data_IF_038716431016
#
_entry.id   IF_038716431016
#
_cell.length_a   1.000
_cell.length_b   1.000
_cell.length_c   1.000
_cell.angle_alpha   90.00
_cell.angle_beta   90.00
_cell.angle_gamma   90.00
#
_symmetry.space_group_name_H-M   'P 1'
#
loop_
_entity.id
_entity.type
_entity.pdbx_description
1 polymer ?
#
# COMPACT_ATOMS: atom_id res chain seq x y z
N UNK A 1 -28.20 75.26 47.45
CA UNK A 1 -28.63 73.90 46.93
C UNK A 1 -27.93 73.21 45.50
N UNK A 2 -27.05 73.62 45.08
CA UNK A 2 -26.03 74.08 43.53
C UNK A 2 -26.20 72.08 43.22
N UNK A 3 -26.53 71.89 42.00
CA UNK A 3 -26.78 70.80 41.33
C UNK A 3 -25.54 70.55 41.07
N UNK A 4 -24.80 69.63 41.18
CA UNK A 4 -23.79 68.55 40.49
C UNK A 4 -24.04 68.89 39.34
N UNK A 5 -23.12 69.47 37.42
CA UNK A 5 -23.56 68.26 36.75
C UNK A 5 -22.92 67.21 36.10
N UNK A 6 -24.00 66.34 35.43
CA UNK A 6 -23.11 64.95 35.18
C UNK A 6 -22.64 65.00 33.98
N UNK A 7 -21.32 64.84 33.73
CA UNK A 7 -20.48 64.92 32.59
C UNK A 7 -20.68 64.00 31.59
N UNK A 8 -21.07 64.31 30.60
CA UNK A 8 -21.71 63.00 29.30
C UNK A 8 -20.04 62.71 28.57
N UNK A 9 -19.02 62.93 29.15
CA UNK A 9 -17.88 61.95 29.25
C UNK A 9 -17.52 60.87 29.49
N UNK A 10 -18.03 60.60 31.00
CA UNK A 10 -18.19 59.58 31.62
C UNK A 10 -19.38 58.21 31.19
N UNK A 11 -20.18 58.66 29.94
CA UNK A 11 -21.33 57.79 29.93
C UNK A 11 -20.34 57.34 28.65
N UNK A 12 -19.62 58.06 28.12
CA UNK A 12 -19.07 57.88 26.67
C UNK A 12 -17.66 57.35 26.87
N UNK A 13 -16.90 57.15 27.51
CA UNK A 13 -16.16 56.12 28.12
C UNK A 13 -16.46 55.24 28.61
N UNK A 14 -17.53 54.72 29.28
CA UNK A 14 -18.31 53.57 30.15
C UNK A 14 -18.94 53.00 28.59
N UNK A 15 -19.90 53.40 27.73
CA UNK A 15 -19.89 52.67 26.69
C UNK A 15 -19.31 52.62 25.35
N UNK A 16 -17.80 53.07 25.34
CA UNK A 16 -16.28 52.51 25.21
C UNK A 16 -15.59 51.47 25.97
N UNK A 17 -15.54 50.72 27.01
CA UNK A 17 -15.00 50.52 27.62
C UNK A 17 -15.75 49.23 27.64
N UNK A 18 -17.43 49.16 27.68
CA UNK A 18 -18.10 47.98 27.54
C UNK A 18 -18.27 47.46 26.29
N UNK A 19 -18.44 48.18 25.26
CA UNK A 19 -18.03 47.66 23.87
C UNK A 19 -16.98 47.14 23.47
N UNK A 20 -15.31 47.54 24.04
CA UNK A 20 -14.71 46.55 23.91
C UNK A 20 -14.27 45.66 24.71
N UNK A 21 -14.79 45.72 25.93
CA UNK A 21 -15.28 44.33 26.70
C UNK A 21 -16.01 43.35 26.17
N UNK A 22 -17.02 43.92 25.35
CA UNK A 22 -17.85 42.78 24.40
C UNK A 22 -17.07 42.43 23.07
N UNK A 23 -16.54 43.28 22.58
CA UNK A 23 -15.83 42.89 21.39
C UNK A 23 -14.35 42.01 21.90
N UNK A 24 -13.82 42.05 23.16
CA UNK A 24 -12.98 41.32 23.47
C UNK A 24 -12.87 39.41 24.09
N UNK A 25 -14.61 39.50 24.37
CA UNK A 25 -15.30 38.27 24.80
C UNK A 25 -16.10 37.76 23.63
N UNK A 26 -15.61 38.15 22.16
CA UNK A 26 -16.09 37.38 21.00
C UNK A 26 -14.87 37.29 20.47
N UNK A 27 -13.57 37.30 20.74
CA UNK A 27 -12.11 36.96 20.54
C UNK A 27 -12.24 35.32 20.64
N UNK A 28 -13.27 34.73 19.32
CA UNK A 28 -13.71 33.32 20.23
C UNK A 28 -12.60 32.20 21.24
N UNK A 29 -12.80 31.66 21.70
CA UNK A 29 -12.45 30.52 22.21
C UNK A 29 -12.53 29.89 20.85
N UNK A 30 -11.85 29.60 19.89
CA UNK A 30 -11.66 29.13 19.23
C UNK A 30 -11.75 27.14 20.23
N UNK A 31 -13.08 27.18 19.91
CA UNK A 31 -12.84 25.49 20.57
C UNK A 31 -11.83 24.68 19.88
N UNK A 32 -10.55 24.07 20.86
CA UNK A 32 -9.94 22.95 19.91
C UNK A 32 -11.12 21.97 19.55
N UNK A 33 -10.47 21.96 18.23
CA UNK A 33 -11.27 20.63 17.16
C UNK A 33 -10.47 19.71 17.67
N UNK A 34 -10.97 18.66 17.80
CA UNK A 34 -10.48 17.29 18.42
C UNK A 34 -10.52 16.11 16.75
N UNK A 35 -9.48 16.11 16.53
CA UNK A 35 -9.81 15.34 15.05
C UNK A 35 -9.29 14.02 15.64
N UNK A 36 -10.36 12.82 14.99
CA UNK A 36 -10.05 11.44 15.61
C UNK A 36 -9.60 10.74 14.26
N UNK A 37 -8.70 10.06 14.51
CA UNK A 37 -8.15 9.17 13.06
C UNK A 37 -7.78 7.12 13.86
N UNK A 38 -8.53 6.82 13.11
CA UNK A 38 -8.85 5.97 13.39
C UNK A 38 -7.87 4.90 12.08
N UNK A 39 -6.93 3.63 12.97
CA UNK A 39 -6.05 3.01 11.82
C UNK A 39 -5.90 2.00 12.48
N UNK A 40 -4.51 1.30 12.15
CA UNK A 40 -4.06 0.28 12.44
C UNK A 40 -3.63 -0.04 13.85
N UNK A 41 -3.52 -1.39 14.75
CA UNK A 41 -2.92 -1.66 15.56
C UNK A 41 -1.43 -1.57 15.75
N UNK A 42 -1.15 -2.80 16.56
CA UNK A 42 0.26 -3.66 16.24
C UNK A 42 1.41 -2.66 15.88
N UNK A 43 2.17 -2.21 14.88
CA UNK A 43 3.36 -1.54 15.14
C UNK A 43 2.85 -0.14 14.78
N UNK A 44 1.95 0.26 14.42
CA UNK A 44 1.58 0.79 13.68
C UNK A 44 1.20 2.45 14.19
N UNK A 45 1.02 2.34 15.64
CA UNK A 45 0.83 3.33 16.28
C UNK A 45 1.96 3.68 16.82
N UNK A 46 3.13 3.29 16.84
CA UNK A 46 4.69 3.83 17.48
C UNK A 46 5.08 4.74 16.03
N UNK A 47 4.75 4.53 15.01
CA UNK A 47 5.35 5.82 13.93
C UNK A 47 4.19 6.61 13.64
N UNK A 48 2.66 6.54 13.52
CA UNK A 48 2.14 7.28 13.47
C UNK A 48 1.57 8.53 14.42
N UNK A 49 1.63 7.81 15.77
CA UNK A 49 1.76 8.86 17.17
C UNK A 49 2.93 9.66 16.98
N UNK A 50 4.28 9.27 16.60
CA UNK A 50 4.98 9.91 16.46
C UNK A 50 5.06 10.76 15.59
N UNK A 51 4.52 11.12 14.05
CA UNK A 51 4.11 11.84 13.14
C UNK A 51 3.43 12.77 13.85
N UNK A 52 1.73 12.42 14.27
CA UNK A 52 1.40 13.31 14.99
C UNK A 52 1.61 14.26 15.79
N UNK A 53 2.87 13.66 17.03
CA UNK A 53 3.72 14.44 17.81
C UNK A 53 4.47 15.30 17.12
N UNK A 54 5.76 15.20 16.29
CA UNK A 54 6.63 15.28 16.10
C UNK A 54 7.18 16.39 15.69
N UNK A 55 5.93 16.32 14.24
CA UNK A 55 5.90 16.39 13.04
C UNK A 55 4.97 17.71 12.83
N UNK A 56 3.53 17.55 12.79
CA UNK A 56 2.49 17.92 12.55
C UNK A 56 1.65 18.73 13.47
N UNK A 57 2.06 17.92 15.05
CA UNK A 57 1.06 18.56 16.04
C UNK A 57 1.27 19.47 16.46
N UNK A 58 2.44 20.66 16.46
CA UNK A 58 2.87 21.94 16.78
C UNK A 58 1.79 23.05 15.75
N UNK A 59 2.05 22.64 14.42
CA UNK A 59 1.61 23.18 13.35
C UNK A 59 -0.33 23.07 13.65
N UNK A 60 -0.73 22.42 13.59
CA UNK A 60 -2.31 22.09 14.22
C UNK A 60 -2.41 22.59 15.02
N UNK A 61 -1.53 22.37 16.53
CA UNK A 61 -2.49 22.86 17.80
C UNK A 61 -2.75 24.76 17.60
N UNK A 62 -1.21 25.17 17.27
CA UNK A 62 -1.96 26.44 16.96
C UNK A 62 -2.76 27.11 15.79
N UNK A 63 -3.56 26.33 14.85
CA UNK A 63 -4.72 26.55 14.25
C UNK A 63 -6.01 26.12 14.95
N UNK A 64 -5.92 25.54 16.35
CA UNK A 64 -7.15 25.27 17.31
C UNK A 64 -6.85 23.79 16.94
N UNK A 65 -6.00 22.86 16.34
CA UNK A 65 -6.80 21.15 16.16
C UNK A 65 -5.42 20.64 16.89
N UNK A 66 -6.56 19.56 17.81
CA UNK A 66 -6.27 18.48 18.14
C UNK A 66 -5.97 17.30 18.04
N UNK A 67 -5.12 16.25 17.92
CA UNK A 67 -5.58 14.95 17.57
C UNK A 67 -5.36 13.68 18.40
N UNK A 68 -6.00 12.78 17.95
CA UNK A 68 -6.27 11.35 19.00
C UNK A 68 -6.26 10.37 17.83
N UNK A 69 -5.19 9.34 17.60
CA UNK A 69 -5.39 8.54 17.05
C UNK A 69 -5.99 7.18 17.72
N UNK A 70 -6.78 6.35 17.24
CA UNK A 70 -7.72 5.20 17.72
C UNK A 70 -6.91 3.69 16.98
N UNK A 71 -5.79 3.26 17.27
CA UNK A 71 -5.65 2.07 16.76
C UNK A 71 -6.76 0.99 16.96
N UNK A 72 -7.25 0.30 16.08
CA UNK A 72 -8.41 -0.81 15.99
C UNK A 72 -6.84 -2.30 16.24
N UNK A 73 -7.14 -2.69 16.82
CA UNK A 73 -6.44 -4.44 16.59
C UNK A 73 -7.61 -5.59 16.40
N UNK A 74 -7.13 -6.64 15.97
CA UNK A 74 -7.80 -7.48 15.28
C UNK A 74 -7.85 -6.91 13.54
N UNK A 75 -9.41 -7.49 12.84
CA UNK A 75 -9.91 -7.00 12.06
C UNK A 75 -10.14 -5.95 11.65
N UNK A 76 -9.40 -4.82 11.29
CA UNK A 76 -9.61 -3.72 11.13
C UNK A 76 -10.69 -3.45 10.15
N UNK A 77 -10.63 -4.11 8.96
CA UNK A 77 -11.67 -3.82 8.12
C UNK A 77 -13.12 -4.09 8.50
N UNK A 78 -13.19 -5.19 9.57
CA UNK A 78 -14.88 -5.56 10.08
C UNK A 78 -15.06 -4.56 10.71
N UNK A 79 -14.31 -3.91 11.40
CA UNK A 79 -14.16 -3.02 12.69
C UNK A 79 -14.68 -1.51 11.95
N UNK A 80 -13.92 -1.15 10.99
CA UNK A 80 -14.54 -0.20 10.18
C UNK A 80 -16.14 0.24 9.68
N UNK A 81 -16.31 -1.17 9.27
CA UNK A 81 -17.15 -0.84 8.14
C UNK A 81 -18.18 -1.56 9.30
N UNK A 82 -18.40 -1.77 10.80
CA UNK A 82 -19.50 -1.59 11.47
C UNK A 82 -19.17 -0.18 12.23
N UNK A 83 -18.33 0.45 12.23
CA UNK A 83 -18.20 1.99 12.60
C UNK A 83 -19.03 2.96 11.92
N UNK A 84 -18.45 2.40 10.39
CA UNK A 84 -19.14 3.52 9.20
C UNK A 84 -20.63 3.29 9.36
N UNK A 85 -21.61 2.11 9.77
CA UNK A 85 -22.30 1.38 9.96
C UNK A 85 -23.14 1.83 11.09
N UNK A 86 -22.87 2.18 12.25
CA UNK A 86 -22.78 2.98 13.06
C UNK A 86 -22.97 4.09 13.44
N UNK A 87 -22.35 4.72 12.21
CA UNK A 87 -22.30 6.42 12.52
C UNK A 87 -21.04 7.29 13.60
N UNK A 88 -20.17 6.00 14.15
CA UNK A 88 -19.21 6.23 15.42
C UNK A 88 -17.87 6.04 14.84
N UNK A 89 -17.50 5.90 13.36
CA UNK A 89 -16.04 5.95 12.87
C UNK A 89 -15.75 7.27 13.08
N UNK A 90 -14.06 7.44 12.85
CA UNK A 90 -13.36 8.53 13.50
C UNK A 90 -13.33 9.60 12.13
N UNK A 91 -12.85 10.78 12.66
CA UNK A 91 -13.04 11.98 11.68
C UNK A 91 -11.94 11.62 10.17
N UNK A 92 -11.11 10.79 10.01
CA UNK A 92 -10.20 10.75 9.57
C UNK A 92 -10.03 8.93 9.95
N UNK A 93 -9.66 7.56 8.55
CA UNK A 93 -9.35 6.50 8.97
C UNK A 93 -8.91 6.20 8.10
N UNK A 94 -7.82 4.88 7.48
CA UNK A 94 -7.46 4.31 6.75
C UNK A 94 -8.15 3.12 5.91
N UNK A 95 -8.43 3.86 4.30
CA UNK A 95 -8.70 2.89 3.50
C UNK A 95 -7.97 1.81 2.61
N UNK A 96 -7.55 0.63 3.41
CA UNK A 96 -6.58 -0.33 2.60
C UNK A 96 -7.71 -0.47 1.51
N UNK A 97 -6.12 -0.68 0.33
CA UNK A 97 -7.10 -0.95 -1.46
C UNK A 97 -7.57 -1.95 -1.76
N UNK A 98 -7.47 -2.90 -1.00
CA UNK A 98 -8.18 -4.13 -1.20
C UNK A 98 -9.64 -4.46 -0.61
N UNK A 99 -10.10 -3.65 0.06
CA UNK A 99 -11.54 -3.03 0.28
C UNK A 99 -11.66 -1.80 0.29
N UNK A 100 -11.10 -0.98 -0.60
CA UNK A 100 -11.75 0.40 -0.82
C UNK A 100 -12.96 0.47 -1.69
N UNK A 101 -13.28 -0.42 -2.69
CA UNK A 101 -14.31 -0.16 -3.81
C UNK A 101 -15.73 -0.64 -2.77
N UNK A 102 -15.71 -1.50 -1.45
CA UNK A 102 -16.36 -1.78 -0.37
C UNK A 102 -16.92 -0.79 0.36
N UNK A 103 -15.72 -0.19 1.05
CA UNK A 103 -16.04 1.20 1.76
C UNK A 103 -16.53 2.22 1.08
N UNK A 104 -15.79 2.36 -0.06
CA UNK A 104 -16.52 3.84 -0.60
C UNK A 104 -17.50 3.66 -0.87
N UNK A 105 -18.08 2.43 -1.39
CA UNK A 105 -19.41 1.78 -1.83
C UNK A 105 -20.70 2.54 -0.46
N UNK A 106 -20.19 2.77 0.91
CA UNK A 106 -21.10 2.94 1.77
C UNK A 106 -21.09 4.16 1.87
N UNK A 107 -21.29 5.52 1.22
CA UNK A 107 -21.68 6.47 0.92
C UNK A 107 -20.80 6.96 2.04
N UNK A 108 -19.97 6.63 2.72
CA UNK A 108 -19.70 7.76 4.18
C UNK A 108 -18.19 8.07 4.00
N UNK A 109 -17.16 7.75 3.19
CA UNK A 109 -16.06 8.34 2.13
C UNK A 109 -16.37 9.81 1.44
N UNK A 110 -15.54 10.60 2.60
CA UNK A 110 -16.07 12.12 1.31
C UNK A 110 -15.20 12.34 0.17
N UNK A 111 -15.64 12.36 -1.18
CA UNK A 111 -15.23 12.49 -2.04
C UNK A 111 -14.01 14.16 -1.93
N UNK A 112 -12.48 14.04 -2.40
CA UNK A 112 -11.63 14.82 -1.78
C UNK A 112 -11.46 15.57 -3.50
N UNK A 113 -12.52 15.88 -4.48
CA UNK A 113 -12.59 16.16 -5.78
C UNK A 113 -12.21 17.96 -5.41
N UNK A 114 -11.34 18.67 -5.38
CA UNK A 114 -11.71 20.48 -5.48
C UNK A 114 -11.09 20.73 -4.22
N UNK A 115 -10.85 19.82 -3.12
CA UNK A 115 -11.03 20.37 -1.53
C UNK A 115 -9.29 19.63 -1.47
N UNK A 116 -8.70 18.80 -2.07
CA UNK A 116 -7.24 18.64 -2.10
C UNK A 116 -6.56 18.60 -3.17
N UNK A 117 -5.33 18.40 -3.24
CA UNK A 117 -4.66 18.89 -4.25
C UNK A 117 -3.87 17.33 -4.76
N UNK A 118 -4.06 16.25 -5.72
CA UNK A 118 -3.94 15.48 -6.06
C UNK A 118 -2.79 15.21 -7.17
N UNK A 119 -2.12 16.37 -7.80
CA UNK A 119 -1.22 16.21 -8.68
C UNK A 119 0.05 15.99 -7.74
N UNK A 120 0.54 16.35 -6.40
CA UNK A 120 1.64 16.19 -6.27
C UNK A 120 2.16 14.29 -5.93
N UNK A 121 1.35 13.54 -6.01
CA UNK A 121 1.54 12.12 -5.88
C UNK A 121 1.00 11.46 -6.82
N UNK A 122 1.84 9.78 -6.75
CA UNK A 122 2.08 8.63 -7.59
C UNK A 122 0.64 8.57 -8.43
N UNK A 123 0.53 8.79 -9.70
CA UNK A 123 -0.50 8.66 -10.28
C UNK A 123 -1.26 7.60 -10.35
N UNK A 124 -0.82 6.21 -10.60
CA UNK A 124 -1.04 5.15 -9.54
C UNK A 124 -1.59 4.97 -8.79
N UNK A 125 -1.26 5.70 -7.49
CA UNK A 125 -2.02 5.47 -6.31
C UNK A 125 -2.95 6.41 -6.22
N UNK A 126 -3.15 7.73 -6.54
CA UNK A 126 -4.45 8.17 -6.77
C UNK A 126 -5.25 7.10 -7.84
N UNK A 127 -5.22 7.13 -8.60
CA UNK A 127 -6.33 6.00 -9.53
C UNK A 127 -6.60 4.94 -8.63
N UNK A 128 -5.87 4.20 -7.40
CA UNK A 128 -6.30 3.20 -6.90
C UNK A 128 -7.37 3.59 -5.96
N UNK A 129 -7.32 5.11 -5.91
CA UNK A 129 -8.58 5.26 -5.48
C UNK A 129 -9.85 6.53 -5.65
N UNK A 130 -9.41 6.44 -7.12
CA UNK A 130 -10.63 6.95 -7.95
C UNK A 130 -11.64 6.43 -8.43
N UNK A 131 -12.94 6.42 -7.83
CA UNK A 131 -14.31 5.67 -8.08
C UNK A 131 -15.08 6.29 -9.15
N UNK A 132 -15.69 6.11 -10.08
CA UNK A 132 -16.61 7.02 -10.60
C UNK A 132 -16.21 8.16 -11.18
N UNK A 133 -14.58 8.46 -11.20
CA UNK A 133 -14.16 9.88 -11.59
C UNK A 133 -14.05 10.84 -10.39
N UNK A 134 -13.82 10.46 -9.07
CA UNK A 134 -13.83 11.26 -7.41
C UNK A 134 -12.95 10.42 -6.70
N UNK A 135 -11.81 11.07 -6.37
CA UNK A 135 -10.57 10.55 -5.69
C UNK A 135 -11.36 10.24 -4.25
N UNK A 136 -11.04 9.27 -3.31
CA UNK A 136 -12.12 8.82 -1.85
C UNK A 136 -10.89 9.02 -0.59
N UNK A 137 -9.12 8.99 -1.60
CA UNK A 137 -8.79 8.76 -0.36
C UNK A 137 -7.16 9.28 -0.94
N UNK A 138 -5.97 9.82 -0.45
CA UNK A 138 -5.02 9.88 -0.40
C UNK A 138 -4.23 8.84 0.23
N UNK A 139 -3.12 8.33 -0.47
CA UNK A 139 -2.68 6.86 0.01
C UNK A 139 -1.23 7.22 0.83
N UNK A 140 -1.06 7.06 2.37
CA UNK A 140 -0.82 7.42 3.10
C UNK A 140 1.18 7.00 2.86
N UNK A 141 1.29 5.65 2.16
CA UNK A 141 2.08 4.97 1.84
C UNK A 141 1.71 3.99 1.06
N UNK A 142 3.08 3.18 0.18
CA UNK A 142 2.85 2.48 -0.57
C UNK A 142 4.09 1.26 -0.38
N UNK A 143 3.49 -0.19 -1.04
CA UNK A 143 4.85 -1.02 -2.04
C UNK A 143 4.49 -1.48 -2.71
N UNK A 144 5.39 -1.62 -3.66
CA UNK A 144 5.55 -2.68 -4.95
C UNK A 144 6.56 -4.29 -4.92
N UNK A 145 5.96 -4.86 -5.55
CA UNK A 145 6.91 -6.09 -5.79
C UNK A 145 8.39 -5.88 -6.66
N UNK A 146 9.26 -6.51 -5.63
CA UNK A 146 11.10 -6.07 -6.16
C UNK A 146 11.53 -7.95 -6.31
N UNK A 147 11.94 -7.95 -7.27
CA UNK A 147 13.31 -8.97 -7.05
C UNK A 147 14.32 -9.27 -6.05
N UNK A 148 14.32 -9.83 -5.03
CA UNK A 148 14.97 -9.73 -4.28
C UNK A 148 15.66 -11.19 -4.00
N UNK A 149 17.25 -10.65 -4.15
CA UNK A 149 18.12 -12.14 -4.56
C UNK A 149 18.96 -12.34 -3.71
N UNK A 150 19.66 -13.52 -3.39
CA UNK A 150 20.68 -13.86 -2.30
C UNK A 150 21.56 -13.89 -3.61
N UNK A 151 22.85 -12.88 -2.90
CA UNK A 151 24.02 -12.26 -3.99
C UNK A 151 24.94 -14.15 -3.80
N UNK A 152 25.08 -14.10 -3.18
CA UNK A 152 26.38 -15.83 -2.41
C UNK A 152 25.90 -16.80 -3.14
N UNK A 153 24.42 -17.25 -3.74
CA UNK A 153 23.71 -18.46 -4.39
C UNK A 153 24.52 -17.75 -5.91
N UNK A 154 24.08 -16.79 -6.27
CA UNK A 154 24.12 -16.12 -7.65
C UNK A 154 25.71 -16.69 -7.83
N UNK A 155 26.68 -15.82 -6.80
CA UNK A 155 28.14 -15.51 -7.22
C UNK A 155 28.87 -17.36 -7.18
N UNK A 156 28.09 -18.25 -6.39
CA UNK A 156 28.58 -19.54 -7.03
C UNK A 156 28.18 -20.56 -7.58
N UNK A 157 27.24 -20.11 -8.45
CA UNK A 157 26.30 -20.74 -9.52
C UNK A 157 27.36 -20.19 -10.91
N UNK A 158 28.46 -18.95 -10.82
CA UNK A 158 29.10 -18.34 -11.59
C UNK A 158 27.48 -17.71 -12.72
N UNK A 159 26.88 -17.47 -12.11
CA UNK A 159 25.80 -16.74 -13.38
C UNK A 159 25.47 -15.37 -12.71
N UNK A 160 24.92 -14.10 -13.64
CA UNK A 160 24.89 -12.84 -13.06
C UNK A 160 24.09 -12.57 -12.45
N UNK A 161 23.84 -11.87 -11.71
CA UNK A 161 23.10 -11.31 -10.56
C UNK A 161 21.41 -10.55 -12.15
N UNK A 162 20.55 -11.07 -11.01
CA UNK A 162 19.02 -10.29 -11.70
C UNK A 162 19.71 -8.97 -11.92
N UNK A 163 18.89 -8.45 -13.06
CA UNK A 163 19.10 -7.09 -13.36
C UNK A 163 17.50 -6.67 -14.10
N UNK A 164 17.80 -5.06 -13.98
CA UNK A 164 16.77 -4.32 -14.94
C UNK A 164 16.32 -4.76 -15.98
N UNK A 165 17.55 -5.08 -17.37
CA UNK A 165 17.27 -6.10 -18.51
C UNK A 165 16.51 -7.39 -18.84
N UNK A 166 16.32 -8.15 -17.58
CA UNK A 166 16.01 -9.79 -17.28
C UNK A 166 14.52 -9.86 -17.69
N UNK A 167 14.30 -10.39 -19.58
CA UNK A 167 13.11 -10.95 -19.43
C UNK A 167 12.75 -12.23 -18.63
N UNK A 168 11.75 -12.66 -19.14
CA UNK A 168 10.62 -14.19 -18.48
C UNK A 168 11.92 -15.07 -18.42
N UNK A 169 12.53 -15.04 -19.51
CA UNK A 169 13.21 -15.86 -20.50
C UNK A 169 14.70 -16.34 -19.84
N UNK A 170 15.58 -14.80 -19.88
CA UNK A 170 16.67 -14.54 -19.53
C UNK A 170 16.47 -15.16 -17.79
N UNK A 171 15.73 -14.75 -17.21
CA UNK A 171 15.40 -14.58 -15.76
C UNK A 171 15.12 -16.39 -15.50
N UNK A 172 14.74 -17.03 -16.18
CA UNK A 172 14.51 -18.33 -15.74
C UNK A 172 15.82 -19.17 -16.25
N UNK A 173 16.71 -18.71 -17.11
CA UNK A 173 17.61 -19.32 -17.36
C UNK A 173 18.93 -19.01 -15.56
N UNK A 174 18.71 -17.77 -15.49
CA UNK A 174 19.28 -17.53 -13.79
C UNK A 174 18.72 -18.37 -13.26
N UNK A 175 17.28 -18.49 -12.90
CA UNK A 175 17.05 -19.31 -11.83
C UNK A 175 17.52 -20.99 -11.88
N UNK A 176 17.49 -21.74 -13.04
CA UNK A 176 18.14 -22.66 -13.40
C UNK A 176 19.19 -23.26 -13.15
N UNK A 177 20.16 -22.03 -12.78
CA UNK A 177 21.66 -21.92 -12.93
C UNK A 177 21.55 -21.89 -11.60
N UNK A 178 21.01 -21.33 -10.96
CA UNK A 178 21.35 -21.34 -9.11
C UNK A 178 20.97 -22.59 -8.97
N UNK A 179 19.45 -23.19 -9.32
CA UNK A 179 19.34 -24.77 -8.72
C UNK A 179 19.79 -25.58 -8.96
N UNK A 180 20.86 -25.68 -10.40
CA UNK A 180 21.67 -26.74 -10.40
C UNK A 180 22.77 -26.98 -9.51
N UNK A 181 23.24 -25.86 -8.19
CA UNK A 181 24.04 -26.49 -7.75
C UNK A 181 24.05 -27.16 -6.79
N UNK A 182 22.93 -27.76 -5.88
CA UNK A 182 22.42 -28.73 -5.06
C UNK A 182 21.44 -29.20 -4.93
N UNK A 183 20.85 -30.22 -4.72
CA UNK A 183 19.56 -30.66 -4.58
C UNK A 183 18.58 -30.10 -3.77
N UNK A 184 19.10 -29.20 -2.74
CA UNK A 184 18.25 -28.75 -1.77
C UNK A 184 18.10 -26.97 -2.18
N UNK A 185 18.93 -26.82 -3.07
CA UNK A 185 18.88 -25.34 -3.41
C UNK A 185 18.15 -24.85 -4.88
N UNK A 186 17.33 -23.89 -4.95
CA UNK A 186 16.47 -22.93 -5.35
C UNK A 186 16.69 -21.84 -6.39
N UNK A 187 16.39 -21.71 -7.34
CA UNK A 187 16.58 -20.49 -8.16
C UNK A 187 15.27 -19.22 -7.24
N UNK A 188 14.61 -19.82 -7.33
CA UNK A 188 13.38 -19.14 -6.59
C UNK A 188 12.80 -19.37 -5.66
N UNK A 189 11.44 -19.08 -4.88
CA UNK A 189 10.51 -19.00 -4.11
C UNK A 189 9.22 -18.55 -4.53
N UNK A 190 8.43 -19.70 -4.85
CA UNK A 190 6.82 -19.11 -5.80
C UNK A 190 5.87 -19.26 -4.82
N UNK A 191 5.18 -18.26 -4.23
CA UNK A 191 3.88 -18.40 -3.79
C UNK A 191 3.01 -18.76 -4.50
N UNK A 192 2.10 -20.03 -4.02
CA UNK A 192 0.99 -20.12 -5.21
C UNK A 192 -0.29 -19.04 -4.94
N UNK A 193 -0.18 -18.11 -4.41
CA UNK A 193 -1.41 -17.17 -4.89
C UNK A 193 -1.53 -15.66 -5.06
N UNK A 194 -2.51 -15.18 -5.37
CA UNK A 194 -2.37 -13.97 -6.39
C UNK A 194 -1.53 -13.03 -5.91
N UNK A 195 -1.43 -12.40 -4.46
CA UNK A 195 -0.65 -11.63 -4.16
C UNK A 195 1.20 -11.85 -4.29
N UNK A 196 1.48 -12.03 -5.26
CA UNK A 196 2.72 -12.68 -5.87
C UNK A 196 2.81 -12.73 -7.25
N UNK A 197 1.67 -13.66 -7.30
CA UNK A 197 1.99 -14.23 -8.88
C UNK A 197 1.10 -13.32 -9.91
N UNK A 198 -0.21 -12.47 -9.39
CA UNK A 198 -0.57 -11.13 -9.82
C UNK A 198 0.49 -10.16 -10.87
N UNK A 199 1.52 -10.22 -10.29
CA UNK A 199 2.23 -9.28 -11.15
C UNK A 199 2.82 -9.75 -12.64
N UNK A 200 2.69 -11.10 -12.39
CA UNK A 200 3.50 -11.77 -13.43
C UNK A 200 2.36 -12.18 -14.79
N UNK A 201 1.16 -12.22 -13.83
CA UNK A 201 -0.05 -11.98 -14.94
C UNK A 201 -0.18 -10.35 -15.75
N UNK A 202 -0.16 -9.58 -15.18
CA UNK A 202 0.40 -8.43 -15.40
C UNK A 202 1.06 -7.84 -16.52
N UNK A 203 2.43 -8.82 -15.95
CA UNK A 203 3.69 -8.51 -17.11
C UNK A 203 3.21 -9.37 -18.15
N UNK A 204 2.27 -10.40 -18.40
CA UNK A 204 1.83 -11.26 -19.38
C UNK A 204 1.13 -10.16 -20.49
N UNK A 205 0.49 -8.82 -19.87
CA UNK A 205 -0.60 -8.54 -20.37
C UNK A 205 -2.08 -8.56 -19.98
N UNK A 206 -2.21 -9.50 -18.93
CA UNK A 206 -3.65 -9.32 -18.40
C UNK A 206 -3.99 -8.23 -17.75
N UNK A 207 -5.18 -8.13 -17.64
CA UNK A 207 -5.68 -7.24 -16.59
C UNK A 207 -7.24 -7.77 -15.71
N UNK A 208 -7.07 -7.53 -14.14
CA UNK A 208 -7.83 -8.05 -12.84
C UNK A 208 -9.48 -8.00 -13.66
N UNK A 209 -9.84 -6.90 -14.54
CA UNK A 209 -11.17 -6.73 -14.77
C UNK A 209 -11.17 -5.87 -16.03
N UNK A 210 -11.92 -6.37 -16.81
CA UNK A 210 -12.44 -5.56 -17.99
C UNK A 210 -13.64 -4.12 -17.84
N UNK A 211 -13.72 -3.46 -18.55
CA UNK A 211 -14.41 -2.48 -18.52
C UNK A 211 -15.67 -2.64 -17.91
N UNK A 212 -16.56 -4.10 -18.28
CA UNK A 212 -17.88 -4.29 -17.62
C UNK A 212 -17.29 -4.90 -16.05
N UNK A 213 -16.72 -4.99 -15.47
CA UNK A 213 -15.93 -5.51 -14.24
C UNK A 213 -15.61 -7.19 -14.35
N UNK A 214 -15.97 -7.87 -15.49
CA UNK A 214 -16.07 -8.83 -15.30
C UNK A 214 -13.90 -9.60 -15.22
N UNK A 215 -14.03 -10.66 -14.71
CA UNK A 215 -12.43 -11.15 -14.64
C UNK A 215 -12.63 -12.68 -15.62
N UNK A 216 -11.57 -12.50 -16.49
CA UNK A 216 -11.13 -13.61 -17.24
C UNK A 216 -9.98 -14.51 -17.07
N UNK A 217 -10.17 -15.33 -16.33
CA UNK A 217 -8.58 -16.49 -15.84
C UNK A 217 -8.62 -17.33 -17.39
N UNK A 218 -9.39 -17.28 -18.40
CA UNK A 218 -9.33 -18.00 -19.37
C UNK A 218 -8.66 -17.31 -20.38
N UNK A 219 -8.43 -16.17 -20.39
CA UNK A 219 -7.53 -14.71 -21.17
C UNK A 219 -5.97 -15.58 -21.68
N UNK A 220 -5.50 -15.96 -22.79
CA UNK A 220 -4.02 -15.98 -23.15
C UNK A 220 -2.89 -16.15 -22.16
N UNK A 221 -2.64 -14.61 -22.02
CA UNK A 221 -1.89 -14.22 -21.47
C UNK A 221 -1.72 -14.76 -19.66
N UNK A 222 -3.38 -14.48 -18.92
CA UNK A 222 -3.48 -15.47 -18.30
C UNK A 222 -2.54 -16.73 -17.85
N UNK A 223 -3.11 -17.41 -18.95
CA UNK A 223 -2.52 -18.75 -19.40
C UNK A 223 -1.45 -19.34 -19.09
N UNK A 224 -0.70 -18.16 -19.78
CA UNK A 224 1.01 -18.20 -20.26
C UNK A 224 1.38 -17.86 -18.93
N UNK A 225 1.10 -16.80 -18.27
CA UNK A 225 1.93 -16.75 -16.43
C UNK A 225 1.47 -18.04 -15.70
N UNK A 226 0.66 -18.67 -16.06
CA UNK A 226 0.34 -19.66 -14.74
C UNK A 226 1.10 -21.08 -15.56
N UNK A 227 1.34 -20.73 -16.85
CA UNK A 227 2.20 -22.27 -17.46
C UNK A 227 3.72 -21.82 -17.16
N UNK A 228 4.00 -20.48 -17.20
CA UNK A 228 5.52 -20.12 -17.32
C UNK A 228 5.51 -20.31 -15.37
N UNK A 229 5.16 -19.98 -14.73
CA UNK A 229 4.93 -19.80 -13.11
C UNK A 229 5.40 -21.57 -13.07
N UNK A 230 4.48 -22.06 -13.48
CA UNK A 230 4.25 -23.27 -13.14
C UNK A 230 5.34 -24.26 -13.89
N UNK A 231 5.96 -24.41 -14.58
CA UNK A 231 7.37 -24.77 -15.25
C UNK A 231 8.66 -24.64 -14.52
N UNK A 232 8.08 -23.65 -13.54
CA UNK A 232 9.60 -23.35 -12.41
C UNK A 232 9.54 -24.07 -11.61
N UNK A 233 8.46 -24.90 -11.55
CA UNK A 233 8.51 -25.07 -9.71
C UNK A 233 8.43 -27.12 -10.51
N UNK A 234 8.02 -26.91 -11.59
CA UNK A 234 7.78 -28.63 -12.12
C UNK A 234 8.90 -28.94 -12.55
N UNK A 235 10.04 -28.35 -12.67
CA UNK A 235 11.35 -28.87 -13.34
C UNK A 235 12.43 -28.28 -12.14
N UNK A 236 11.91 -28.32 -10.90
CA UNK A 236 12.69 -27.47 -9.66
C UNK A 236 13.81 -26.37 -9.80
N UNK A 237 13.56 -25.60 -10.62
CA UNK A 237 14.25 -24.61 -10.60
C UNK A 237 13.60 -23.35 -9.46
N UNK A 238 11.99 -23.92 -9.18
CA UNK A 238 11.77 -23.37 -8.27
C UNK A 238 10.92 -23.71 -7.37
N UNK A 239 10.89 -23.44 -5.88
CA UNK A 239 9.85 -24.37 -4.85
C UNK A 239 9.04 -23.45 -4.35
N UNK A 240 7.84 -23.96 -3.34
CA UNK A 240 6.92 -23.49 -2.93
C UNK A 240 7.43 -23.26 -1.32
N UNK A 241 7.23 -22.08 -0.65
CA UNK A 241 7.59 -22.17 0.61
C UNK A 241 7.20 -23.51 1.68
N UNK A 242 5.81 -23.85 1.92
CA UNK A 242 5.55 -25.16 2.19
C UNK A 242 6.17 -26.58 2.11
N UNK A 243 7.19 -26.15 1.04
CA UNK A 243 7.90 -27.30 0.50
C UNK A 243 9.39 -27.49 1.36
N UNK A 244 9.51 -26.06 1.69
CA UNK A 244 11.22 -25.95 2.46
C UNK A 244 10.89 -25.40 3.99
N UNK A 245 9.08 -25.67 4.18
CA UNK A 245 8.74 -25.26 5.95
C UNK A 245 8.52 -24.33 6.01
N UNK A 246 8.54 -23.04 5.51
CA UNK A 246 8.35 -21.42 5.41
C UNK A 246 6.97 -21.42 5.06
N UNK A 247 6.46 -20.26 5.60
CA UNK A 247 5.49 -19.70 5.43
C UNK A 247 4.83 -18.76 4.02
N UNK A 248 6.16 -17.83 3.93
CA UNK A 248 6.23 -17.32 2.52
C UNK A 248 7.47 -16.91 2.12
N UNK A 249 7.23 -16.42 1.12
CA UNK A 249 8.66 -16.15 0.00
C UNK A 249 9.73 -15.27 0.70
N UNK A 250 9.51 -14.62 1.69
CA UNK A 250 10.46 -13.72 2.39
C UNK A 250 10.98 -14.68 3.22
N UNK A 251 10.19 -15.90 3.81
CA UNK A 251 10.74 -16.77 4.92
C UNK A 251 12.00 -17.81 4.38
N UNK A 252 11.57 -17.94 2.90
CA UNK A 252 12.42 -18.95 2.06
C UNK A 252 13.68 -17.89 1.53
N UNK A 253 13.79 -16.71 1.44
CA UNK A 253 15.13 -16.21 1.02
C UNK A 253 15.81 -16.21 2.36
N UNK A 254 15.54 -16.06 3.37
CA UNK A 254 16.26 -16.20 4.52
C UNK A 254 16.88 -17.35 5.17
N UNK A 255 16.46 -18.75 4.05
CA UNK A 255 16.87 -19.91 4.16
C UNK A 255 18.77 -20.40 3.79
N UNK A 256 19.08 -19.19 3.53
CA UNK A 256 20.33 -19.97 2.48
C UNK A 256 20.42 -20.53 0.86
N UNK A 257 19.16 -21.52 1.18
CA UNK A 257 18.23 -22.08 -0.09
C UNK A 257 18.14 -21.57 -1.46
N UNK A 258 17.79 -20.49 -1.32
CA UNK A 258 16.84 -19.95 -2.19
C UNK A 258 17.16 -18.69 -3.02
N UNK A 259 17.57 -18.72 -4.12
CA UNK A 259 18.26 -17.56 -5.10
C UNK A 259 17.24 -16.09 -5.00
N UNK A 260 16.33 -16.65 -5.27
CA UNK A 260 15.36 -15.13 -5.15
C UNK A 260 13.89 -15.32 -4.77
N UNK A 261 13.49 -14.28 -3.85
CA UNK A 261 11.72 -14.05 -3.65
C UNK A 261 11.35 -12.86 -4.17
N UNK A 262 10.13 -13.00 -4.63
CA UNK A 262 9.26 -11.75 -5.14
C UNK A 262 8.73 -11.07 -3.54
N UNK A 263 9.20 -9.65 -3.32
CA UNK A 263 8.66 -9.48 -1.96
C UNK A 263 8.68 -7.28 -2.31
N UNK A 264 7.93 -6.75 -1.21
CA UNK A 264 7.91 -5.56 -0.95
C UNK A 264 9.00 -5.60 -0.08
N UNK A 265 9.18 -4.17 0.18
CA UNK A 265 9.85 -3.51 1.35
C UNK A 265 10.10 -3.82 2.83
N UNK A 266 8.77 -4.35 3.04
CA UNK A 266 8.00 -5.23 4.24
C UNK A 266 9.39 -6.72 4.67
N UNK A 267 9.81 -6.73 3.66
CA UNK A 267 11.18 -8.34 3.54
C UNK A 267 12.25 -7.55 4.73
N UNK A 268 12.74 -6.51 4.28
CA UNK A 268 13.92 -5.74 4.70
C UNK A 268 14.42 -5.74 6.36
N UNK A 269 13.55 -5.67 6.76
CA UNK A 269 13.47 -5.53 8.44
C UNK A 269 13.13 -6.70 8.94
N UNK A 270 12.23 -7.93 7.91
CA UNK A 270 12.30 -9.45 8.13
C UNK A 270 13.96 -9.89 8.24
N UNK A 271 14.78 -9.77 6.80
CA UNK A 271 16.01 -10.02 6.80
C UNK A 271 17.04 -9.96 7.32
N UNK A 272 16.64 -8.74 8.39
CA UNK A 272 17.52 -7.73 9.18
C UNK A 272 17.88 -8.67 9.87
N UNK A 273 16.62 -9.01 10.77
CA UNK A 273 16.54 -9.68 12.42
C UNK A 273 16.41 -11.28 12.18
N UNK A 274 16.16 -12.12 10.91
CA UNK A 274 16.24 -13.73 11.25
C UNK A 274 17.22 -13.79 10.18
N UNK A 275 17.94 -12.77 8.98
CA UNK A 275 18.86 -13.49 8.00
C UNK A 275 20.02 -12.17 8.03
N UNK A 276 20.63 -11.80 9.17
CA UNK A 276 21.49 -10.61 9.27
C UNK A 276 22.94 -11.13 8.61
N UNK A 277 23.11 -12.05 8.14
CA UNK A 277 24.89 -12.34 7.64
C UNK A 277 24.39 -12.24 5.84
N UNK A 278 23.04 -12.15 5.56
CA UNK A 278 22.39 -12.77 3.59
C UNK A 278 22.86 -11.19 3.20
N UNK A 279 23.80 -11.59 2.21
CA UNK A 279 24.36 -10.74 1.35
C UNK A 279 23.27 -10.74 0.01
N UNK A 280 22.10 -9.66 0.23
CA UNK A 280 21.24 -9.50 -1.03
C UNK A 280 21.48 -8.56 -1.80
N UNK A 281 20.52 -8.05 -3.47
CA UNK A 281 20.15 -7.35 -3.94
C UNK A 281 18.78 -6.95 -4.25
N UNK A 282 18.49 -6.20 -4.87
CA UNK A 282 17.52 -5.88 -5.25
C UNK A 282 17.04 -5.47 -6.49
N UNK A 283 16.22 -5.22 -7.41
CA UNK A 283 16.22 -5.42 -8.90
C UNK A 283 14.72 -5.64 -9.58
N UNK A 284 14.32 -4.88 -10.36
CA UNK A 284 12.60 -4.67 -10.86
C UNK A 284 12.21 -6.14 -11.39
N UNK A 285 11.16 -6.65 -11.03
CA UNK A 285 10.65 -7.42 -11.79
C UNK A 285 10.72 -7.99 -12.93
N UNK A 286 10.63 -8.95 -13.72
CA UNK A 286 11.23 -9.20 -14.97
C UNK A 286 10.23 -8.79 -16.29
N UNK A 287 10.88 -8.28 -17.70
CA UNK A 287 10.06 -8.29 -18.62
C UNK A 287 9.26 -9.07 -19.39
N UNK A 288 7.63 -9.15 -19.09
CA UNK A 288 7.57 -10.11 -19.39
C UNK A 288 7.10 -10.36 -21.11
N UNK A 289 5.93 -11.37 -21.32
CA UNK A 289 5.68 -11.40 -22.88
C UNK A 289 5.14 -10.46 -23.52
N UNK A 290 4.60 -9.41 -23.11
CA UNK A 290 3.97 -8.26 -23.26
C UNK A 290 4.86 -7.14 -23.69
N UNK A 291 6.36 -7.48 -23.34
CA UNK A 291 6.89 -6.29 -23.73
C UNK A 291 7.56 -5.37 -22.64
N UNK A 292 6.46 -5.71 -21.59
CA UNK A 292 6.24 -4.73 -19.90
C UNK A 292 6.86 -5.75 -18.43
N UNK A 293 6.89 -4.90 -17.77
CA UNK A 293 6.95 -5.59 -16.00
C UNK A 293 5.64 -5.43 -15.91
N UNK A 294 5.55 -6.24 -15.20
CA UNK A 294 4.00 -6.27 -14.39
C UNK A 294 4.51 -6.21 -12.76
N UNK A 295 3.81 -5.22 -12.13
CA UNK A 295 3.81 -5.35 -11.13
C UNK A 295 2.38 -4.69 -10.22
N UNK A 296 2.22 -4.77 -8.79
CA UNK A 296 1.14 -4.73 -7.70
C UNK A 296 0.84 -3.59 -6.61
N UNK A 297 0.34 -2.45 -6.38
CA UNK A 297 0.81 -1.94 -5.52
C UNK A 297 -0.74 -2.13 -4.40
N UNK A 298 0.49 -1.96 -3.26
CA UNK A 298 -0.46 -2.33 -2.06
C UNK A 298 0.00 -1.06 -0.75
N UNK A 299 -1.25 -0.32 -0.70
CA UNK A 299 -1.34 0.57 -0.36
C UNK A 299 -2.50 0.92 0.66
N UNK A 300 -2.16 1.75 1.64
CA UNK A 300 -3.77 1.96 2.53
C UNK A 300 -3.56 3.69 2.22
N UNK A 301 -4.86 4.06 1.41
CA UNK A 301 -5.71 5.52 1.80
C UNK A 301 -5.70 6.45 3.61
N UNK A 302 -5.20 7.59 3.88
CA UNK A 302 -6.39 8.43 4.36
C UNK A 302 -7.49 8.60 3.90
N UNK A 303 -8.86 8.45 4.51
CA UNK A 303 -10.38 8.95 3.83
C UNK A 303 -10.71 10.15 5.12
N UNK A 304 -11.46 10.81 4.44
CA UNK A 304 -11.96 11.49 5.37
C UNK A 304 -13.65 10.90 5.42
N UNK A 305 -14.28 11.27 6.61
CA UNK A 305 -15.73 10.47 7.16
C UNK A 305 -16.72 11.97 6.51
N UNK A 306 -17.67 11.13 5.44
CA UNK A 306 -18.70 12.16 5.14
C UNK A 306 -19.37 12.81 6.07
N UNK A 307 -19.93 12.11 7.38
CA UNK A 307 -20.61 12.32 8.04
C UNK A 307 -19.90 13.27 8.72
N UNK A 308 -18.63 13.42 9.09
CA UNK A 308 -18.18 14.27 10.22
C UNK A 308 -18.36 15.44 10.55
N UNK A 309 -18.44 16.09 11.51
CA UNK A 309 -19.29 17.58 11.71
C UNK A 309 -17.55 18.45 11.71
N UNK A 310 -16.46 17.83 11.35
CA UNK A 310 -14.84 18.16 11.76
C UNK A 310 -14.37 18.52 10.32
N UNK A 311 -15.40 18.01 9.30
CA UNK A 311 -14.69 17.98 7.93
C UNK A 311 -13.46 18.57 7.42
N UNK A 312 -13.77 20.33 7.63
CA UNK A 312 -13.22 20.83 6.94
C UNK A 312 -11.24 21.14 7.70
N UNK A 313 -12.06 20.58 8.93
CA UNK A 313 -10.07 20.36 9.60
C UNK A 313 -9.57 18.70 9.68
N UNK A 314 -11.04 18.14 9.19
CA UNK A 314 -9.96 16.64 9.20
C UNK A 314 -9.80 16.80 7.80
N UNK A 315 -9.88 17.51 6.94
CA UNK A 315 -9.25 17.89 5.22
C UNK A 315 -7.90 18.27 5.71
N UNK A 316 -7.53 19.24 6.45
CA UNK A 316 -6.55 20.09 6.60
C UNK A 316 -5.12 19.21 7.61
N UNK A 317 -5.61 17.78 8.29
CA UNK A 317 -5.21 17.16 8.46
C UNK A 317 -4.92 16.22 8.30
N UNK A 318 -5.41 16.00 7.04
CA UNK A 318 -5.48 14.49 5.76
C UNK A 318 -4.08 15.94 5.05
N UNK A 319 -4.03 16.86 4.36
CA UNK A 319 -3.20 17.74 4.10
C UNK A 319 -1.55 17.75 4.63
N UNK A 320 -1.50 17.77 6.15
CA UNK A 320 -0.51 18.12 6.97
C UNK A 320 0.11 16.64 6.85
N UNK A 321 -0.43 15.36 7.06
CA UNK A 321 0.05 13.75 7.37
C UNK A 321 0.14 13.59 5.78
N UNK A 322 -0.21 14.25 4.68
CA UNK A 322 0.42 13.97 3.30
C UNK A 322 1.23 15.41 2.50
N UNK A 323 1.66 16.12 3.76
CA UNK A 323 2.36 17.01 3.42
C UNK A 323 4.02 16.37 2.46
N UNK A 324 4.64 17.26 2.29
CA UNK A 324 6.16 16.70 1.82
C UNK A 324 7.20 16.75 2.80
N UNK A 325 6.89 17.57 4.37
CA UNK A 325 7.76 17.27 5.43
C UNK A 325 7.46 15.85 6.07
N UNK A 326 6.31 16.11 6.53
CA UNK A 326 5.39 14.92 6.83
C UNK A 326 6.24 13.01 5.98
N UNK A 327 5.85 13.37 4.90
CA UNK A 327 6.06 12.23 4.02
C UNK A 327 7.44 11.68 3.79
N UNK A 328 8.28 12.85 3.90
CA UNK A 328 9.79 12.87 4.12
C UNK A 328 10.34 12.10 5.20
N UNK A 329 9.64 12.40 6.60
CA UNK A 329 9.71 12.07 8.13
C UNK A 329 9.59 11.05 7.58
N UNK A 330 8.77 9.74 7.68
CA UNK A 330 8.01 8.77 6.88
C UNK A 330 9.00 8.02 6.58
N UNK A 331 9.50 8.79 5.33
CA UNK A 331 10.83 7.75 4.54
C UNK A 331 11.46 7.65 5.06
N UNK A 332 12.44 9.03 6.07
CA UNK A 332 13.61 8.46 6.95
C UNK A 332 13.60 7.72 8.31
N UNK A 333 12.46 7.12 8.60
CA UNK A 333 12.04 6.10 9.53
C UNK A 333 12.55 4.62 8.83
N UNK A 334 12.45 4.77 7.40
CA UNK A 334 12.43 3.43 7.33
C UNK A 334 11.09 2.12 7.19
N UNK A 335 10.19 2.56 7.73
CA UNK A 335 8.63 1.91 7.47
C UNK A 335 7.50 1.93 6.59
N UNK A 336 8.00 2.63 5.71
CA UNK A 336 6.85 2.69 4.62
C UNK A 336 7.60 3.70 3.52
N UNK A 337 7.04 3.74 2.20
CA UNK A 337 7.30 4.13 0.74
C UNK A 337 6.11 5.28 0.72
N UNK A 338 6.30 6.72 1.05
CA UNK A 338 5.46 7.73 0.66
C UNK A 338 5.21 7.93 -0.43
N UNK A 339 3.68 8.39 -0.64
CA UNK A 339 2.67 8.57 -2.30
C UNK A 339 3.64 9.62 -2.73
N UNK A 340 4.45 10.60 -2.41
CA UNK A 340 4.46 11.56 -3.23
C UNK A 340 5.71 11.38 -3.94
N UNK A 341 5.43 11.58 -5.43
CA UNK A 341 5.92 11.78 -6.47
C UNK A 341 7.67 12.14 -6.56
N UNK A 342 7.44 13.50 -5.99
CA UNK A 342 8.44 14.37 -5.80
C UNK A 342 10.15 13.96 -4.49
N UNK A 343 9.44 12.91 -4.12
CA UNK A 343 10.60 11.94 -3.17
C UNK A 343 11.26 10.99 -3.99
N UNK A 344 11.09 10.45 -5.69
CA UNK A 344 11.80 9.79 -6.01
C UNK A 344 13.13 9.59 -5.93
N UNK A 345 13.61 11.25 -6.23
CA UNK A 345 15.22 11.80 -5.92
C UNK A 345 15.72 11.94 -4.64
N UNK A 346 15.04 11.11 -3.67
CA UNK A 346 15.78 11.50 -2.16
C UNK A 346 16.77 10.51 -2.08
N UNK A 347 17.62 11.91 -1.09
CA UNK A 347 19.04 10.87 -0.72
C UNK A 347 19.26 9.90 0.34
N UNK A 348 17.97 9.64 0.64
CA UNK A 348 17.70 8.39 1.27
C UNK A 348 17.83 6.94 0.31
N UNK A 349 17.31 7.19 -1.14
CA UNK A 349 17.86 5.91 -1.95
C UNK A 349 18.79 5.74 -2.08
N UNK A 350 19.98 6.50 -2.04
CA UNK A 350 21.04 6.10 -2.43
C UNK A 350 22.55 6.29 -1.84
N UNK A 351 21.77 5.67 -0.43
CA UNK A 351 22.97 5.46 1.03
C UNK A 351 23.92 4.15 0.47
N UNK A 352 23.61 3.97 -1.11
CA UNK A 352 24.60 2.50 -1.01
C UNK A 352 24.20 1.39 -0.14
N UNK A 353 23.17 1.50 0.50
CA UNK A 353 22.83 -0.16 1.09
C UNK A 353 21.99 -0.99 0.24
N UNK A 354 21.80 -2.11 0.24
CA UNK A 354 20.78 -2.79 -0.23
C UNK A 354 19.25 -2.41 0.32
N UNK A 355 19.30 -2.00 1.85
CA UNK A 355 17.62 -1.60 2.02
C UNK A 355 17.59 -0.41 1.14
N UNK A 356 18.22 0.94 0.57
CA UNK A 356 18.63 1.62 -0.05
C UNK A 356 17.90 1.40 -1.65
N UNK A 357 18.69 0.55 -1.97
CA UNK A 357 18.63 -0.10 -3.42
C UNK A 357 17.26 -0.93 -3.59
N UNK A 358 16.72 -1.87 -2.67
CA UNK A 358 15.58 -2.69 -2.17
C UNK A 358 14.18 -1.36 -2.80
N UNK A 359 14.24 -0.52 -1.64
CA UNK A 359 13.13 0.59 -1.24
C UNK A 359 13.23 1.58 -2.36
N UNK A 360 14.32 1.64 -3.51
CA UNK A 360 14.31 2.71 -4.38
C UNK A 360 13.42 1.70 -5.58
N UNK A 361 13.42 0.55 -5.85
CA UNK A 361 13.28 -0.43 -6.77
C UNK A 361 11.54 -0.58 -6.45
N UNK A 362 11.50 -0.77 -5.34
CA UNK A 362 9.55 -0.19 -4.95
C UNK A 362 9.08 0.36 -4.97
N UNK A 363 10.06 2.06 -5.13
CA UNK A 363 9.08 3.41 -5.50
C UNK A 363 9.12 3.03 -6.65
N UNK A 364 10.31 3.31 -7.56
CA UNK A 364 10.04 3.30 -8.91
C UNK A 364 9.41 2.29 -9.59
N UNK A 365 8.68 1.03 -9.32
CA UNK A 365 8.13 -0.46 -9.68
C UNK A 365 6.53 -0.24 -9.30
N UNK A 366 6.23 1.27 -8.55
CA UNK A 366 4.95 1.80 -8.34
C UNK A 366 4.44 2.79 -9.58
N UNK A 367 5.29 2.81 -10.81
CA UNK A 367 4.90 3.54 -12.02
C UNK A 367 5.55 2.41 -13.09
N UNK A 368 6.32 1.52 -12.97
CA UNK A 368 6.62 0.72 -14.32
C UNK A 368 6.34 -0.47 -14.45
N UNK A 369 5.98 -0.52 -16.05
CA UNK A 369 4.97 -1.32 -16.66
C UNK A 369 3.62 -1.33 -16.36
N UNK A 370 2.91 -2.47 -16.33
CA UNK A 370 1.60 -3.00 -15.97
C UNK A 370 1.39 -3.32 -14.74
N UNK A 371 0.81 -1.52 -14.05
CA UNK A 371 1.01 -1.29 -12.37
C UNK A 371 -1.05 -1.56 -12.36
N UNK A 372 -0.85 -2.30 -11.46
CA UNK A 372 -2.78 -2.68 -11.02
C UNK A 372 -2.59 -2.53 -9.26
N UNK A 373 -3.35 -2.05 -8.42
CA UNK A 373 -3.78 -1.98 -7.19
C UNK A 373 -4.41 -3.24 -6.67
N UNK A 374 -3.56 -3.78 -5.85
CA UNK A 374 -4.10 -5.26 -5.07
C UNK A 374 -5.60 -4.85 -4.74
N UNK A 375 -6.67 -4.66 -5.64
CA UNK A 375 -7.87 -4.09 -5.70
C UNK A 375 -9.04 -4.74 -5.80
N UNK A 376 -10.06 -5.77 -5.33
CA UNK A 376 -10.72 -6.72 -6.01
C UNK A 376 -12.11 -6.38 -5.65
N UNK A 377 -12.92 -5.22 -6.79
CA UNK A 377 -14.06 -4.57 -6.58
C UNK A 377 -14.47 -5.10 -5.20
N UNK A 378 -16.08 -4.83 -5.22
CA UNK A 378 -16.80 -5.30 -4.34
C UNK A 378 -17.07 -6.76 -3.50
N UNK A 379 -16.38 -7.58 -4.05
CA UNK A 379 -16.37 -8.92 -3.27
C UNK A 379 -15.16 -8.81 -2.56
N UNK A 380 -14.27 -7.99 -2.20
CA UNK A 380 -12.90 -8.30 -1.76
C UNK A 380 -12.19 -8.95 -1.98
N UNK A 381 -11.50 -9.23 -0.82
CA UNK A 381 -10.24 -10.31 -0.89
C UNK A 381 -10.55 -12.20 -1.33
N UNK A 382 -11.92 -12.03 -1.19
CA UNK A 382 -12.63 -13.20 -1.98
C UNK A 382 -12.39 -13.59 -3.56
N UNK A 383 -12.38 -12.52 -3.86
CA UNK A 383 -11.91 -12.61 -5.26
C UNK A 383 -10.37 -13.53 -5.81
N UNK A 384 -9.98 -13.70 -4.61
CA UNK A 384 -8.51 -13.95 -5.05
C UNK A 384 -8.72 -15.56 -4.86
N UNK A 385 -9.48 -16.02 -4.23
CA UNK A 385 -9.27 -17.81 -3.37
C UNK A 385 -9.82 -18.27 -4.92
N UNK A 386 -10.73 -18.43 -5.62
CA UNK A 386 -10.77 -19.35 -7.03
C UNK A 386 -9.39 -19.49 -8.21
N UNK A 387 -8.40 -18.25 -8.09
CA UNK A 387 -7.32 -18.22 -8.34
C UNK A 387 -6.12 -19.14 -7.73
N UNK A 388 -6.04 -18.35 -6.15
CA UNK A 388 -5.39 -19.24 -5.52
C UNK A 388 -5.44 -20.50 -5.07
N UNK A 389 -6.77 -21.26 -5.18
CA UNK A 389 -7.14 -22.62 -5.52
C UNK A 389 -6.57 -23.62 -6.55
N UNK A 390 -6.52 -22.37 -7.90
CA UNK A 390 -6.32 -23.17 -9.18
C UNK A 390 -4.47 -23.07 -9.34
N UNK A 391 -3.92 -22.28 -8.88
CA UNK A 391 -2.41 -21.97 -8.56
C UNK A 391 -2.13 -23.14 -7.76
N UNK A 392 -2.33 -23.79 -6.51
CA UNK A 392 -1.90 -24.32 -6.03
C UNK A 392 -2.10 -25.74 -6.09
N UNK A 393 -3.38 -26.12 -7.12
CA UNK A 393 -3.55 -27.42 -7.99
C UNK A 393 -2.23 -27.81 -8.70
N UNK A 394 -2.39 -26.90 -9.72
CA UNK A 394 -1.54 -26.81 -10.82
C UNK A 394 -0.20 -26.80 -10.28
N UNK A 395 0.26 -25.96 -9.57
CA UNK A 395 2.48 -25.63 -8.53
C UNK A 395 2.42 -27.36 -7.96
N UNK A 396 1.27 -27.81 -7.05
CA UNK A 396 1.52 -29.09 -6.82
C UNK A 396 1.27 -30.48 -7.78
N UNK A 397 1.11 -30.50 -8.88
CA UNK A 397 0.74 -31.46 -9.93
C UNK A 397 -0.61 -31.67 -9.50
N UNK A 398 -1.27 -31.23 -8.81
CA UNK A 398 -2.57 -32.07 -8.71
C UNK A 398 -3.68 -31.63 -10.15
N UNK A 399 -3.35 -30.83 -10.96
CA UNK A 399 -4.52 -30.64 -12.09
C UNK A 399 -3.75 -29.88 -13.05
N UNK A 400 -4.07 -30.06 -14.31
CA UNK A 400 -3.50 -29.47 -15.70
C UNK A 400 -4.01 -27.88 -15.47
N UNK A 401 -3.02 -27.02 -15.77
CA UNK A 401 -3.44 -25.72 -15.91
C UNK A 401 -4.98 -25.38 -16.46
N UNK A 402 -5.16 -25.84 -17.82
CA UNK A 402 -6.87 -25.76 -18.32
C UNK A 402 -7.72 -26.25 -17.34
N UNK A 403 -7.31 -27.18 -16.87
CA UNK A 403 -8.82 -28.11 -15.77
C UNK A 403 -8.91 -27.17 -14.71
N UNK A 404 -7.84 -26.80 -13.88
CA UNK A 404 -7.68 -25.48 -12.64
C UNK A 404 -8.56 -24.16 -13.27
N UNK A 405 -7.86 -23.90 -14.67
CA UNK A 405 -7.97 -22.49 -14.63
C UNK A 405 -9.89 -22.18 -15.18
N UNK A 406 -10.23 -23.44 -15.56
CA UNK A 406 -11.45 -23.43 -15.81
C UNK A 406 -12.73 -23.82 -15.04
N UNK A 407 -12.20 -24.33 -13.84
CA UNK A 407 -12.66 -24.25 -12.43
C UNK A 407 -12.59 -23.11 -11.89
N UNK A 408 -11.52 -22.32 -12.01
CA UNK A 408 -11.31 -21.50 -11.28
C UNK A 408 -12.47 -20.03 -11.97
N UNK A 409 -12.70 -20.27 -12.92
CA UNK A 409 -13.26 -19.24 -14.16
C UNK A 409 -14.75 -19.53 -13.67
N UNK A 410 -15.13 -20.70 -13.53
CA UNK A 410 -16.71 -20.72 -12.85
C UNK A 410 -17.10 -20.37 -11.93
N UNK A 411 -16.09 -20.66 -10.56
CA UNK A 411 -16.21 -19.80 -9.07
C UNK A 411 -16.54 -18.25 -9.35
N UNK A 412 -14.63 -18.41 -9.90
CA UNK A 412 -15.42 -16.54 -10.29
C UNK A 412 -16.70 -15.68 -10.95
N UNK A 413 -17.05 -16.41 -12.18
CA UNK A 413 -18.72 -16.34 -12.39
C UNK A 413 -19.61 -16.05 -11.36
N UNK A 414 -19.47 -17.31 -10.40
CA UNK A 414 -20.62 -17.34 -9.37
C UNK A 414 -20.18 -16.23 -8.23
N UNK A 415 -19.13 -16.03 -8.03
CA UNK A 415 -18.67 -15.40 -6.66
C UNK A 415 -19.08 -13.43 -7.97
N UNK A 416 -18.45 -13.23 -8.60
CA UNK A 416 -19.27 -11.82 -9.00
C UNK A 416 -20.68 -11.93 -9.61
N UNK A 417 -21.23 -12.91 -9.29
CA UNK A 417 -22.68 -12.89 -9.54
C UNK A 417 -22.87 -13.25 -11.17
N UNK A 418 -22.49 -13.89 -12.27
CA UNK A 418 -22.88 -14.05 -13.83
C UNK A 418 -22.60 -14.61 -14.54
#
# INVERSE_FOLDING_TARGET
>A
LTAIPHSEEGETVRKAIVTALLLALFAGTAWAQNIRIMGYGGNDPAIVVRLLEEVIGDELEAEGITLTYEPLEGDYNAALFNALSAGTAADLFYIPVETAPGIIATGKVLPLNGLVDVDPFIDSLVEAYTFDGQVYGIAKDFNSLAVVYNKDLFDEAGVAYPDENDTWETFADKLRAVSALDDDVYGACFQPAYDRFGAFALAAGWQPFDADGHTDLLDPAFVEAVEWYASLVQEGAAVLPADIGQGWTGGCLATDQVGVAFEGAWVLGFLRDEAPNLQYGATFMPVGPSGQRGNMLYTVAWGVNADSPNRDAAIRVLEALTSPEAQQWVLEQGLAIPSREALADNPFFDTGTPDAEANRVVFQGASDGNVAPFAFGTVGTAWMNPINDALVAVLSGQASVGDALANAQREMDTLLQR
#
